data_IF_304729346160
#
_entry.id   IF_304729346160
#
_cell.length_a   1.000
_cell.length_b   1.000
_cell.length_c   1.000
_cell.angle_alpha   90.00
_cell.angle_beta   90.00
_cell.angle_gamma   90.00
#
_symmetry.space_group_name_H-M   'P 1'
#
loop_
_entity.id
_entity.type
_entity.pdbx_description
1 polymer ?
#
# COMPACT_ATOMS: atom_id res chain seq x y z
N UNK A 1 7.71 -13.88 -2.41
CA UNK A 1 6.54 -12.90 -2.15
C UNK A 1 5.89 -13.06 -3.01
N UNK A 2 4.30 -13.43 -2.80
CA UNK A 2 3.44 -12.80 -3.89
C UNK A 2 3.09 -11.66 -2.72
N UNK A 3 2.72 -10.71 -3.53
CA UNK A 3 1.75 -9.36 -3.19
C UNK A 3 0.58 -10.16 -3.22
N UNK A 4 -1.13 -10.09 -3.15
CA UNK A 4 -2.02 -9.74 -3.59
C UNK A 4 -2.43 -8.84 -4.11
N UNK A 5 -3.02 -7.86 -4.97
CA UNK A 5 -3.79 -6.86 -4.83
C UNK A 5 -5.19 -7.15 -5.38
N UNK A 6 -6.19 -6.28 -4.96
CA UNK A 6 -7.81 -6.48 -5.03
C UNK A 6 -8.10 -5.32 -5.20
N UNK A 7 -8.89 -4.95 -6.63
CA UNK A 7 -9.20 -3.58 -6.93
C UNK A 7 -10.75 -3.60 -6.59
N UNK A 8 -11.35 -3.00 -6.00
CA UNK A 8 -12.67 -2.52 -6.18
C UNK A 8 -13.21 -0.99 -6.10
N UNK A 9 -13.64 -0.46 -7.18
CA UNK A 9 -14.04 0.86 -7.62
C UNK A 9 -13.11 2.10 -6.78
N UNK A 10 -12.79 2.53 -7.28
CA UNK A 10 -12.40 4.00 -6.58
C UNK A 10 -10.81 3.62 -5.57
N UNK A 11 -10.82 1.90 -4.83
CA UNK A 11 -10.29 1.57 -3.62
C UNK A 11 -8.91 0.51 -4.17
N UNK A 12 -7.94 0.49 -4.02
CA UNK A 12 -6.95 -0.26 -3.98
C UNK A 12 -6.88 -0.99 -2.64
N UNK A 13 -6.95 -2.28 -2.31
CA UNK A 13 -6.34 -3.49 -1.20
C UNK A 13 -4.93 -4.15 -1.70
N UNK A 14 -3.55 -3.68 -0.65
CA UNK A 14 -2.73 -3.94 -0.68
C UNK A 14 -1.98 -5.03 0.33
N UNK A 15 -1.89 -6.39 0.01
CA UNK A 15 -1.64 -6.73 1.39
C UNK A 15 -0.08 -7.38 0.99
N UNK A 16 0.52 -7.04 2.20
CA UNK A 16 2.11 -7.10 2.05
C UNK A 16 2.34 -7.95 3.33
N UNK A 17 3.11 -8.87 3.39
CA UNK A 17 3.83 -9.70 4.17
C UNK A 17 5.55 -8.87 4.81
N UNK A 18 5.34 -6.96 5.35
CA UNK A 18 6.27 -6.83 5.30
C UNK A 18 5.75 -6.19 6.89
N UNK A 19 6.76 -6.10 8.27
CA UNK A 19 6.45 -5.18 9.46
C UNK A 19 6.34 -3.97 9.43
N UNK A 20 5.38 -2.96 9.55
CA UNK A 20 5.19 -1.51 9.55
C UNK A 20 6.03 -0.92 10.05
N UNK A 21 6.73 0.23 9.63
CA UNK A 21 8.35 0.97 10.44
C UNK A 21 7.64 1.94 11.48
N UNK A 22 6.25 2.54 10.72
CA UNK A 22 5.59 3.27 12.26
C UNK A 22 4.09 3.24 12.01
N UNK A 23 3.21 4.09 13.16
CA UNK A 23 1.75 3.65 13.03
C UNK A 23 1.11 4.72 11.43
N UNK A 24 1.94 6.06 11.04
CA UNK A 24 1.67 6.58 9.84
C UNK A 24 3.40 7.05 9.55
N UNK A 25 2.40 6.91 7.77
CA UNK A 25 4.13 6.91 7.01
C UNK A 25 3.75 7.23 5.46
N UNK A 26 4.22 7.49 4.90
CA UNK A 26 4.57 7.70 3.31
C UNK A 26 5.31 6.92 2.68
N UNK A 27 4.99 6.25 1.47
CA UNK A 27 5.35 5.43 0.71
C UNK A 27 5.29 6.23 -0.60
N UNK A 28 5.57 5.01 -2.03
CA UNK A 28 5.54 5.85 -3.10
C UNK A 28 5.24 3.90 -3.89
N UNK A 29 4.45 4.67 -5.19
CA UNK A 29 3.96 3.55 -6.33
C UNK A 29 4.35 4.22 -7.77
N UNK A 30 5.52 3.03 -8.23
CA UNK A 30 5.88 3.62 -9.21
C UNK A 30 5.86 2.50 -10.50
N UNK A 31 4.61 1.95 -11.05
CA UNK A 31 3.92 1.10 -11.89
C UNK A 31 3.59 -0.18 -11.02
N UNK A 32 4.60 -0.89 -10.98
CA UNK A 32 4.55 -2.64 -10.58
C UNK A 32 5.80 -2.31 -9.25
N UNK A 33 6.35 -1.10 -9.11
CA UNK A 33 7.00 -1.06 -7.99
C UNK A 33 6.51 -0.27 -6.30
N UNK A 34 6.66 -0.78 -5.42
CA UNK A 34 6.27 0.15 -4.33
C UNK A 34 7.45 -0.06 -3.19
N UNK A 35 7.98 1.68 -2.79
CA UNK A 35 8.62 1.58 -2.05
C UNK A 35 8.44 2.05 -0.81
N UNK A 36 8.47 1.32 0.44
CA UNK A 36 7.86 1.29 1.50
C UNK A 36 8.63 1.36 2.76
N UNK A 37 8.81 1.59 3.82
CA UNK A 37 9.63 1.86 4.99
C UNK A 37 11.44 1.20 4.50
N UNK A 38 11.47 2.06 3.81
CA UNK A 38 12.94 2.31 2.90
C UNK A 38 13.08 0.73 2.19
N UNK A 39 12.14 0.15 2.14
CA UNK A 39 12.48 -1.36 1.21
C UNK A 39 11.26 -0.87 -0.13
N UNK A 40 12.00 -1.36 -1.32
CA UNK A 40 11.69 -1.29 -2.63
C UNK A 40 11.12 -3.16 -2.72
N UNK A 41 9.65 -2.88 -3.35
CA UNK A 41 9.29 -4.28 -3.89
C UNK A 41 8.35 -4.27 -5.10
N UNK A 42 8.59 -5.81 -5.46
CA UNK A 42 7.79 -5.71 -6.86
C UNK A 42 6.64 -6.82 -6.87
N UNK A 43 5.53 -5.84 -6.81
CA UNK A 43 4.28 -6.24 -7.30
C UNK A 43 4.01 -7.32 -8.18
N UNK A 44 2.98 -8.20 -8.04
CA UNK A 44 2.52 -8.74 -9.22
C UNK A 44 1.98 -8.75 -10.38
N UNK A 45 1.58 -7.26 -9.78
CA UNK A 45 0.13 -6.50 -11.06
C UNK A 45 0.80 -5.30 -10.88
N UNK A 46 0.60 -4.56 -12.02
CA UNK A 46 0.72 -3.24 -11.84
C UNK A 46 -0.48 -2.49 -11.71
N UNK A 47 -0.55 -1.79 -10.13
CA UNK A 47 -1.64 -1.11 -9.55
C UNK A 47 -1.85 0.32 -10.58
N UNK A 48 -3.31 0.28 -11.34
CA UNK A 48 -3.88 1.47 -11.81
C UNK A 48 -3.52 2.59 -10.50
N UNK A 49 -4.02 3.79 -11.20
CA UNK A 49 -4.21 5.12 -10.08
C UNK A 49 -5.06 4.99 -9.21
N UNK A 50 -5.10 4.99 -8.54
CA UNK A 50 -6.08 4.84 -7.10
C UNK A 50 -5.85 5.86 -6.42
N UNK A 51 -6.85 6.86 -5.08
CA UNK A 51 -6.98 8.06 -4.75
C UNK A 51 -6.95 7.33 -2.91
N UNK A 52 -8.12 6.07 -2.55
CA UNK A 52 -7.68 5.92 -1.75
C UNK A 52 -7.58 4.27 -1.74
N UNK A 53 -7.21 3.89 -0.10
CA UNK A 53 -6.77 1.90 -0.31
C UNK A 53 -6.53 1.90 1.00
N UNK A 54 -6.82 0.40 0.79
CA UNK A 54 -6.39 0.09 2.46
C UNK A 54 -5.09 -1.06 2.16
N UNK A 55 -4.16 -0.93 3.00
CA UNK A 55 -3.02 -1.50 2.89
C UNK A 55 -3.09 -2.59 4.49
N UNK A 56 -2.61 -3.54 4.15
CA UNK A 56 -2.80 -4.54 5.25
C UNK A 56 -1.00 -4.97 5.47
N UNK A 57 -0.76 -4.86 6.53
CA UNK A 57 0.72 -5.31 6.52
C UNK A 57 0.77 -6.09 7.80
N UNK A 58 1.08 -6.80 7.82
CA UNK A 58 1.12 -8.06 8.81
C UNK A 58 -0.28 -8.28 9.69
N UNK A 59 -1.16 -8.35 9.10
CA UNK A 59 -2.52 -8.11 9.47
C UNK A 59 -3.05 -6.85 10.32
N UNK A 60 -2.20 -5.93 10.39
CA UNK A 60 -2.57 -4.63 10.52
C UNK A 60 -2.78 -3.73 10.04
N UNK A 61 -3.85 -3.33 9.64
CA UNK A 61 -5.08 -2.73 8.30
C UNK A 61 -4.49 -1.15 8.53
N UNK A 62 -3.94 -0.30 7.68
CA UNK A 62 -3.37 1.30 7.12
C UNK A 62 -4.89 1.64 6.01
N UNK A 63 -5.07 2.81 6.54
CA UNK A 63 -5.62 3.56 5.67
C UNK A 63 -5.06 4.02 4.72
N UNK A 64 -5.25 4.00 2.98
CA UNK A 64 -4.25 4.60 2.01
C UNK A 64 -4.89 5.57 1.61
N UNK A 65 -3.80 7.22 1.30
CA UNK A 65 -4.28 8.20 0.42
C UNK A 65 -3.17 8.33 -0.64
N UNK A 66 -3.38 8.14 -1.74
CA UNK A 66 -2.66 8.43 -2.81
C UNK A 66 -2.73 9.73 -3.92
N UNK A 67 -1.64 10.04 -4.47
CA UNK A 67 -1.62 11.33 -5.51
C UNK A 67 -0.43 11.73 -5.88
N UNK A 68 -0.67 10.86 -7.74
CA UNK A 68 0.01 11.13 -7.96
C UNK A 68 1.67 9.62 -8.25
N UNK A 69 1.08 8.87 -7.42
CA UNK A 69 2.28 7.91 -7.04
C UNK A 69 2.54 8.08 -5.65
N UNK A 70 2.46 9.21 -4.90
CA UNK A 70 2.55 9.71 -4.00
C UNK A 70 1.57 9.47 -2.26
N UNK A 71 2.39 8.38 -1.67
CA UNK A 71 0.78 7.76 -0.87
C UNK A 71 1.49 8.64 0.55
N UNK A 72 0.28 8.04 1.59
CA UNK A 72 0.39 8.35 3.05
C UNK A 72 -0.60 7.04 3.53
N UNK A 73 -0.11 6.29 4.20
CA UNK A 73 -0.37 5.09 4.95
C UNK A 73 -0.41 5.95 6.60
N UNK A 74 -1.43 5.50 7.26
CA UNK A 74 -1.98 5.70 8.65
C UNK A 74 -3.05 4.54 9.17
N UNK A 75 -2.34 3.95 10.50
CA UNK A 75 -2.82 2.96 11.19
C UNK A 75 -4.48 2.91 11.36
N UNK A 76 -5.15 2.14 11.21
CA UNK A 76 -6.44 1.96 11.33
C UNK A 76 -6.70 1.78 12.78
N UNK A 77 -7.00 2.80 13.61
CA UNK A 77 -7.32 2.25 15.17
C UNK A 77 -8.91 1.88 15.10
N UNK A 78 -8.73 0.74 15.08
CA UNK A 78 -9.85 -0.02 15.29
C UNK A 78 -10.92 -0.40 16.78
#
# INVERSE_FOLDING_TARGET
MIIKAVYVRDVAIIEIDLEPCADAFIFRIRNNEIELCSKSLVLSETLANFRKGLLIMRKQPFFVECEDGKCVAARAQI
#
